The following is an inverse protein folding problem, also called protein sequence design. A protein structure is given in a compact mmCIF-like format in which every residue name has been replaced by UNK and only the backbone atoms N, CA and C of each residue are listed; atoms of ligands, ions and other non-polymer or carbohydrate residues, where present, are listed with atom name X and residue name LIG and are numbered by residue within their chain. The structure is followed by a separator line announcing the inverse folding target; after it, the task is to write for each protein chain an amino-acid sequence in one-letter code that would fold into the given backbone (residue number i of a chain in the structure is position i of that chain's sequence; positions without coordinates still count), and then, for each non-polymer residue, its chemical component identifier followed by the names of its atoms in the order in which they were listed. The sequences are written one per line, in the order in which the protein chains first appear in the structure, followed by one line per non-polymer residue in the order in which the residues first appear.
data_IF_208249299315
#
_entry.id   IF_208249299315
#
_cell.length_a   1.000
_cell.length_b   1.000
_cell.length_c   1.000
_cell.angle_alpha   90.00
_cell.angle_beta   90.00
_cell.angle_gamma   90.00
#
_symmetry.space_group_name_H-M   'P 1'
#
loop_
_entity.id
_entity.type
_entity.pdbx_description
1 polymer ?
#
# COMPACT_ATOMS: atom_id res chain seq x y z
N UNK A 1 38.23 10.67 -7.23
CA UNK A 1 37.40 11.59 -6.68
C UNK A 1 35.73 11.17 -6.19
N UNK A 2 35.91 11.80 -5.37
CA UNK A 2 34.31 12.05 -4.42
C UNK A 2 33.27 12.32 -5.65
N UNK A 3 32.97 11.70 -6.55
CA UNK A 3 31.79 12.39 -7.44
C UNK A 3 31.19 13.61 -7.71
N UNK A 4 31.33 15.27 -8.25
CA UNK A 4 30.53 16.24 -7.69
C UNK A 4 28.76 16.56 -7.70
N UNK A 5 28.54 14.79 -6.25
CA UNK A 5 26.83 14.80 -6.10
C UNK A 5 26.53 15.92 -5.44
N UNK A 6 25.62 16.40 -5.52
CA UNK A 6 24.58 17.58 -4.76
C UNK A 6 24.26 16.95 -3.56
N UNK A 7 23.86 17.77 -2.86
CA UNK A 7 23.34 17.13 -1.17
C UNK A 7 21.81 16.90 -1.88
N UNK A 8 21.46 15.93 -1.45
CA UNK A 8 19.39 15.65 -1.42
C UNK A 8 18.79 17.03 -1.00
N UNK A 9 17.88 17.54 -1.68
CA UNK A 9 17.41 18.78 -1.17
C UNK A 9 16.45 18.08 0.04
N UNK A 10 16.20 19.24 0.92
CA UNK A 10 15.41 18.75 2.29
C UNK A 10 14.48 18.44 2.34
N UNK A 11 13.54 19.09 0.99
CA UNK A 11 12.44 18.59 1.32
C UNK A 11 11.75 17.31 0.51
N UNK A 12 12.90 16.86 -0.76
CA UNK A 12 12.88 15.74 -1.05
C UNK A 12 13.62 14.37 0.32
N UNK A 13 14.46 15.17 0.88
CA UNK A 13 14.57 14.14 2.45
C UNK A 13 13.52 14.16 3.09
N UNK A 14 12.82 15.14 3.54
CA UNK A 14 11.59 14.75 4.42
C UNK A 14 10.63 14.37 3.93
N UNK A 15 10.21 14.29 2.20
CA UNK A 15 9.10 13.48 1.99
C UNK A 15 10.00 11.63 2.08
N UNK A 16 10.75 11.34 1.38
CA UNK A 16 11.47 9.72 1.82
C UNK A 16 11.09 9.41 3.12
N UNK A 17 11.70 10.65 4.11
CA UNK A 17 11.62 9.84 5.39
C UNK A 17 10.10 9.92 6.11
N UNK A 18 9.01 11.04 5.96
CA UNK A 18 7.73 10.50 5.98
C UNK A 18 7.21 9.57 5.73
N UNK A 19 7.18 9.11 4.03
CA UNK A 19 6.97 8.37 3.13
C UNK A 19 7.46 6.91 4.31
N UNK A 20 8.37 6.46 4.69
CA UNK A 20 9.24 5.76 5.62
C UNK A 20 8.81 5.59 7.00
N UNK A 21 7.77 6.82 7.68
CA UNK A 21 7.73 6.92 8.85
C UNK A 21 9.19 6.68 9.74
N UNK A 22 10.19 7.56 9.39
CA UNK A 22 11.19 7.83 9.19
C UNK A 22 11.73 6.58 10.18
N UNK A 23 11.59 5.63 9.86
CA UNK A 23 12.31 3.86 9.87
C UNK A 23 13.04 3.39 8.66
N UNK A 24 13.60 2.43 8.88
CA UNK A 24 14.18 2.17 7.70
C UNK A 24 13.00 1.08 6.87
N UNK A 25 13.04 0.88 5.78
CA UNK A 25 12.53 0.78 5.15
C UNK A 25 11.82 -1.01 4.52
N UNK A 26 12.31 -1.89 5.50
CA UNK A 26 13.02 -3.01 4.89
C UNK A 26 11.61 -3.65 6.01
N UNK A 27 10.56 -4.29 5.76
CA UNK A 27 9.51 -4.36 6.24
C UNK A 27 9.68 -4.82 7.81
N UNK A 28 11.16 -5.98 7.80
CA UNK A 28 11.08 -6.63 9.24
C UNK A 28 12.30 -6.14 9.84
N UNK A 29 12.94 -5.10 9.33
CA UNK A 29 14.03 -4.09 10.30
C UNK A 29 13.49 -3.18 10.95
N UNK A 30 13.05 -2.26 9.93
CA UNK A 30 12.26 -0.79 10.73
C UNK A 30 13.03 0.10 11.66
N UNK A 31 14.64 -0.45 11.74
CA UNK A 31 15.35 0.49 12.64
C UNK A 31 15.71 1.86 12.61
N UNK A 32 15.88 2.31 13.80
CA UNK A 32 16.61 4.12 13.32
C UNK A 32 18.30 4.32 13.67
N UNK A 33 18.72 4.98 13.54
CA UNK A 33 18.43 6.09 12.59
C UNK A 33 18.47 5.44 11.32
N UNK A 34 18.40 6.39 10.48
CA UNK A 34 18.38 6.13 8.78
C UNK A 34 18.97 7.00 7.98
N UNK A 35 19.63 6.22 7.11
CA UNK A 35 20.15 7.25 5.47
C UNK A 35 19.60 6.83 4.72
N UNK A 36 19.54 7.81 3.56
CA UNK A 36 18.87 7.85 2.26
C UNK A 36 19.46 7.25 1.33
N UNK A 37 19.57 6.18 0.57
CA UNK A 37 20.12 5.28 -0.08
C UNK A 37 19.21 5.83 -1.77
N UNK A 38 19.93 5.55 -3.15
CA UNK A 38 19.73 5.76 -4.37
C UNK A 38 19.23 3.60 -4.75
N UNK A 39 18.12 3.76 -5.11
CA UNK A 39 17.26 2.61 -5.74
C UNK A 39 18.60 2.19 -7.09
N UNK A 40 18.62 3.47 -7.89
CA UNK A 40 19.19 3.10 -9.51
C UNK A 40 20.25 4.29 -8.70
N UNK A 41 21.43 3.87 -9.21
CA UNK A 41 22.24 4.53 -8.75
C UNK A 41 23.01 6.26 -9.42
N UNK A 42 23.23 7.14 -8.63
CA UNK A 42 23.55 8.46 -9.02
C UNK A 42 23.80 8.86 -10.26
N UNK A 43 24.94 7.66 -10.68
CA UNK A 43 25.69 7.85 -11.97
C UNK A 43 24.94 7.41 -13.15
N UNK A 44 23.64 6.89 -12.66
CA UNK A 44 23.21 6.62 -14.22
C UNK A 44 22.05 7.30 -13.88
N UNK A 45 21.39 8.13 -12.77
CA UNK A 45 19.95 8.72 -13.08
C UNK A 45 20.47 10.43 -12.80
N UNK A 46 21.20 10.49 -11.80
CA UNK A 46 22.32 11.66 -11.79
C UNK A 46 20.63 13.13 -11.36
N UNK A 47 19.91 12.43 -10.43
CA UNK A 47 18.62 13.09 -9.95
C UNK A 47 18.55 12.65 -8.81
N UNK A 48 17.78 13.70 -8.13
CA UNK A 48 17.34 13.09 -6.66
C UNK A 48 15.75 13.10 -6.87
N UNK A 49 15.15 12.14 -7.19
CA UNK A 49 13.37 11.67 -7.52
C UNK A 49 13.13 10.50 -6.56
N UNK A 50 12.10 10.96 -5.61
CA UNK A 50 11.51 10.77 -4.51
C UNK A 50 11.62 9.06 -4.74
N UNK A 51 11.26 8.66 -5.90
CA UNK A 51 10.57 7.67 -6.52
C UNK A 51 12.07 6.55 -6.37
N UNK A 52 12.86 7.15 -6.83
CA UNK A 52 14.81 6.43 -6.97
C UNK A 52 15.07 6.41 -5.51
N UNK A 53 14.82 7.08 -4.25
CA UNK A 53 15.12 6.84 -2.97
C UNK A 53 14.17 6.09 -2.38
N UNK A 54 15.32 5.70 -1.13
CA UNK A 54 14.88 5.14 -0.23
C UNK A 54 15.56 4.73 1.09
N UNK A 55 14.87 4.93 2.45
CA UNK A 55 15.65 5.35 3.45
C UNK A 55 15.70 3.95 4.39
N UNK A 56 17.28 3.61 4.28
CA UNK A 56 17.50 2.80 5.27
C UNK A 56 18.30 2.43 6.47
N UNK A 57 18.19 1.74 7.34
CA UNK A 57 19.36 1.73 8.35
C UNK A 57 20.88 1.38 7.88
N UNK A 58 21.80 1.90 8.64
CA UNK A 58 23.19 1.79 8.02
C UNK A 58 23.36 0.34 8.22
N UNK A 59 22.95 -0.81 8.59
CA UNK A 59 22.94 -2.31 8.38
C UNK A 59 22.34 -2.77 7.25
N UNK A 60 21.61 -2.30 7.17
CA UNK A 60 20.48 -2.29 5.70
C UNK A 60 20.84 -1.66 4.20
N UNK A 61 21.32 -0.96 4.77
CA UNK A 61 22.22 0.01 3.84
C UNK A 61 23.16 -0.17 2.81
N UNK A 62 24.67 -0.90 3.93
CA UNK A 62 25.82 -1.54 3.57
C UNK A 62 25.47 -3.03 3.02
N UNK A 63 24.19 -3.62 3.62
CA UNK A 63 23.74 -5.37 3.14
C UNK A 63 23.21 -4.45 1.53
N UNK A 64 22.63 -3.34 1.22
CA UNK A 64 22.04 -3.21 -0.24
C UNK A 64 23.63 -2.93 -1.11
N UNK A 65 24.40 -2.17 -0.41
CA UNK A 65 25.43 -1.82 -1.36
C UNK A 65 26.12 -2.83 -1.88
N UNK A 66 26.47 -4.07 -0.50
CA UNK A 66 27.05 -5.33 -0.93
C UNK A 66 26.71 -6.40 -1.88
N UNK A 67 25.13 -5.90 -2.42
CA UNK A 67 24.32 -6.66 -3.18
C UNK A 67 23.43 -7.84 -2.61
N UNK A 68 23.36 -8.08 -0.81
CA UNK A 68 22.90 -8.76 -0.30
C UNK A 68 21.40 -9.02 -0.46
N UNK A 69 20.94 -7.87 -0.74
CA UNK A 69 19.47 -7.07 -0.93
C UNK A 69 19.51 -6.60 -2.76
N UNK A 70 19.06 -7.59 -3.33
CA UNK A 70 19.23 -6.72 -4.98
C UNK A 70 18.08 -5.16 -4.82
N UNK A 71 18.21 -5.13 -6.06
CA UNK A 71 17.38 -3.51 -6.56
C UNK A 71 15.88 -3.88 -6.93
N UNK A 72 15.86 -5.00 -7.10
CA UNK A 72 14.56 -5.30 -7.58
C UNK A 72 13.31 -5.50 -5.96
N UNK A 73 13.90 -6.14 -4.91
CA UNK A 73 13.53 -5.92 -3.42
C UNK A 73 14.06 -4.47 -2.96
N UNK A 74 14.12 -3.72 -3.19
CA UNK A 74 14.10 -1.97 -2.89
C UNK A 74 13.67 -1.40 -3.49
N UNK A 75 12.82 -1.54 -5.03
CA UNK A 75 11.73 -1.26 -6.17
C UNK A 75 10.52 -1.64 -4.96
N UNK A 76 10.54 -3.12 -5.00
CA UNK A 76 9.01 -3.83 -4.00
C UNK A 76 9.27 -2.71 -3.01
N UNK A 77 9.86 -2.88 -2.40
CA UNK A 77 9.91 -1.97 -0.34
C UNK A 77 9.57 -0.64 -0.91
N UNK A 78 9.95 -0.23 -1.84
CA UNK A 78 9.72 1.34 -1.88
C UNK A 78 8.71 1.45 -2.09
N UNK A 79 7.48 0.41 -3.18
CA UNK A 79 6.32 0.34 -3.63
C UNK A 79 5.62 0.24 -2.52
N UNK A 80 6.00 -0.72 -1.69
CA UNK A 80 5.63 -0.93 -0.53
C UNK A 80 5.00 -0.27 0.73
N UNK A 81 6.23 0.69 0.57
CA UNK A 81 6.39 1.97 2.05
C UNK A 81 4.94 2.84 1.78
N UNK A 82 4.53 3.03 0.14
CA UNK A 82 3.08 4.04 -0.01
C UNK A 82 1.70 3.47 0.21
N UNK A 83 2.22 1.98 0.54
CA UNK A 83 1.14 1.12 1.26
C UNK A 83 1.19 1.11 2.42
N UNK A 84 2.90 0.62 2.95
CA UNK A 84 1.90 -0.66 4.45
C UNK A 84 2.97 0.10 5.45
N UNK A 85 3.27 1.77 5.72
CA UNK A 85 3.71 2.69 6.46
C UNK A 85 3.19 3.07 7.83
N UNK A 86 2.44 1.56 8.61
CA UNK A 86 1.79 1.64 9.42
C UNK A 86 0.59 2.70 9.43
N UNK A 87 0.53 3.07 8.28
CA UNK A 87 -0.78 3.98 7.99
C UNK A 87 -2.49 3.01 8.22
N UNK A 88 -2.03 1.88 8.08
CA UNK A 88 -3.15 0.84 8.06
C UNK A 88 -2.98 -0.46 8.74
N UNK A 89 -3.60 -0.70 10.05
CA UNK A 89 -3.80 -1.45 10.93
C UNK A 89 -3.51 -2.93 10.19
N UNK A 90 -3.86 -4.20 11.09
CA UNK A 90 -3.41 -5.29 10.62
C UNK A 90 -5.08 -6.03 10.18
N UNK A 91 -6.30 -5.63 10.43
CA UNK A 91 -7.46 -5.64 10.32
C UNK A 91 -7.99 -4.48 9.05
N UNK A 92 -7.09 -3.79 8.19
CA UNK A 92 -7.40 -2.54 7.22
C UNK A 92 -6.51 -3.86 6.23
N UNK A 93 -5.58 -4.36 6.62
CA UNK A 93 -4.62 -4.83 5.93
C UNK A 93 -5.22 -5.81 5.52
N UNK A 94 -6.10 -6.89 6.13
CA UNK A 94 -6.81 -7.89 6.41
C UNK A 94 -7.94 -7.51 5.42
N UNK A 95 -8.59 -6.75 5.64
CA UNK A 95 -9.67 -6.34 4.16
C UNK A 95 -9.13 -5.93 2.73
N UNK A 96 -8.02 -5.13 2.68
CA UNK A 96 -7.53 -5.15 1.27
C UNK A 96 -7.08 -6.67 1.01
N UNK A 97 -6.51 -6.95 1.29
CA UNK A 97 -6.08 -8.93 0.91
C UNK A 97 -7.51 -9.45 0.47
N UNK A 98 -8.33 -9.17 1.04
CA UNK A 98 -9.25 -10.05 0.72
C UNK A 98 -10.35 -9.57 -0.82
N UNK A 99 -9.87 -8.15 -0.89
CA UNK A 99 -10.58 -7.37 -2.36
C UNK A 99 -9.70 -7.52 -3.19
N UNK A 100 -8.20 -8.08 -2.68
CA UNK A 100 -7.21 -8.79 -3.93
C UNK A 100 -7.24 -9.90 -4.26
N UNK A 101 -7.67 -10.59 -2.97
CA UNK A 101 -8.28 -12.33 -3.51
C UNK A 101 -9.43 -12.18 -4.48
N UNK A 102 -10.60 -11.21 -4.55
CA UNK A 102 -11.81 -11.43 -5.01
C UNK A 102 -11.27 -10.80 -6.60
N UNK A 103 -10.13 -9.95 -6.72
CA UNK A 103 -10.34 -9.73 -7.74
C UNK A 103 -9.07 -10.52 -8.33
N UNK A 104 -8.42 -11.37 -7.80
CA UNK A 104 -7.94 -12.35 -8.67
C UNK A 104 -8.68 -13.38 -9.09
N UNK A 105 -9.66 -13.66 -8.79
CA UNK A 105 -10.72 -14.31 -8.73
C UNK A 105 -11.55 -14.01 -9.90
N UNK A 106 -12.15 -12.90 -10.24
CA UNK A 106 -12.59 -12.37 -11.11
C UNK A 106 -11.49 -12.32 -12.39
N UNK A 107 -10.42 -11.74 -12.73
CA UNK A 107 -9.50 -12.19 -13.13
C UNK A 107 -9.10 -13.57 -14.07
N UNK A 108 -9.57 -14.65 -13.07
CA UNK A 108 -9.43 -16.04 -13.86
C UNK A 108 -10.87 -16.23 -14.13
N UNK A 109 -12.13 -15.67 -14.41
CA UNK A 109 -13.12 -15.95 -15.30
C UNK A 109 -13.30 -14.85 -16.27
N UNK A 110 -12.56 -13.43 -16.47
CA UNK A 110 -12.77 -12.79 -17.37
C UNK A 110 -11.52 -11.63 -17.08
N UNK A 111 -10.14 -11.94 -18.01
CA UNK A 111 -8.69 -11.85 -17.71
C UNK A 111 -8.69 -10.36 -17.56
N UNK A 112 -9.37 -9.73 -18.70
CA UNK A 112 -9.53 -8.14 -18.69
C UNK A 112 -10.23 -7.50 -17.49
N UNK A 113 -10.43 -7.87 -16.91
CA UNK A 113 -11.18 -7.15 -15.58
C UNK A 113 -10.08 -6.46 -14.94
N UNK A 114 -10.56 -5.18 -15.07
CA UNK A 114 -9.81 -3.72 -14.23
C UNK A 114 -10.61 -4.17 -12.70
N UNK A 115 -9.76 -3.50 -11.72
CA UNK A 115 -10.35 -3.03 -10.42
C UNK A 115 -10.89 -2.23 -10.14
N UNK A 116 -11.17 -1.13 -11.38
CA UNK A 116 -11.97 -0.05 -11.37
C UNK A 116 -13.80 -1.23 -11.82
N UNK A 117 -13.71 -1.92 -12.38
CA UNK A 117 -14.48 -2.42 -12.82
C UNK A 117 -15.56 -3.05 -11.37
N UNK A 118 -14.54 -3.63 -10.53
CA UNK A 118 -15.03 -4.18 -9.76
C UNK A 118 -15.42 -3.30 -8.20
N UNK A 119 -14.96 -2.20 -8.10
CA UNK A 119 -15.96 -1.19 -7.83
C UNK A 119 -17.19 -0.86 -8.21
N UNK A 120 -17.52 -1.15 -9.57
CA UNK A 120 -18.97 -0.63 -9.86
C UNK A 120 -19.75 -1.91 -10.34
N UNK A 121 -19.49 -3.39 -9.67
CA UNK A 121 -20.13 -4.31 -9.69
C UNK A 121 -20.58 -4.96 -8.36
N UNK A 122 -22.16 -5.33 -8.62
CA UNK A 122 -22.42 -5.85 -7.55
C UNK A 122 -22.26 -6.51 -6.81
N UNK A 123 -21.83 -7.04 -6.11
CA UNK A 123 -20.50 -8.01 -5.06
C UNK A 123 -19.37 -8.43 -5.22
N UNK A 124 -18.32 -7.91 -5.99
CA UNK A 124 -16.86 -8.30 -5.52
C UNK A 124 -16.00 -7.32 -5.12
N UNK A 125 -16.99 -5.79 -5.77
CA UNK A 125 -16.04 -4.79 -4.61
C UNK A 125 -16.49 -4.26 -3.52
N UNK A 126 -17.20 -5.49 -3.17
CA UNK A 126 -18.40 -4.98 -1.41
C UNK A 126 -18.35 -6.06 -0.84
N UNK A 127 -17.76 -5.70 0.63
CA UNK A 127 -17.22 -6.47 1.54
C UNK A 127 -18.80 -6.39 3.06
N UNK A 128 -19.41 -7.24 3.41
CA UNK A 128 -20.25 -7.07 4.36
C UNK A 128 -19.55 -6.59 5.99
N UNK A 129 -19.68 -5.77 6.63
CA UNK A 129 -19.41 -5.61 8.25
C UNK A 129 -20.03 -5.95 9.21
N UNK A 130 -19.99 -5.84 10.56
CA UNK A 130 -21.36 -5.34 11.17
C UNK A 130 -20.84 -3.94 11.67
N UNK A 131 -21.96 -3.10 11.90
CA UNK A 131 -21.79 -1.98 11.73
C UNK A 131 -20.92 -1.15 12.52
N UNK A 132 -20.81 -1.63 13.89
CA UNK A 132 -20.15 -0.99 14.87
C UNK A 132 -18.65 -1.58 14.14
N UNK A 133 -17.84 -2.28 13.24
CA UNK A 133 -16.70 -2.34 12.69
C UNK A 133 -15.80 -1.44 12.02
N UNK A 134 -16.88 -0.31 11.82
CA UNK A 134 -16.32 0.51 11.01
C UNK A 134 -15.28 1.68 11.63
N UNK A 135 -15.06 1.76 12.71
CA UNK A 135 -14.11 2.28 13.16
C UNK A 135 -13.11 1.89 13.35
N UNK A 136 -12.63 0.59 12.62
CA UNK A 136 -11.46 -0.29 12.40
C UNK A 136 -11.03 0.04 11.34
N UNK A 137 -11.85 0.72 10.30
CA UNK A 137 -11.25 0.75 8.84
C UNK A 137 -11.07 2.30 8.52
N UNK A 138 -10.79 2.85 9.80
CA UNK A 138 -10.76 5.07 9.62
C UNK A 138 -10.45 5.49 8.72
N UNK A 139 -9.32 4.62 8.74
CA UNK A 139 -7.26 5.32 8.09
C UNK A 139 -7.52 5.07 6.45
N UNK A 140 -8.12 4.33 6.03
CA UNK A 140 -8.65 3.89 4.37
C UNK A 140 -10.02 4.52 4.34
N UNK A 141 -10.81 5.03 5.31
CA UNK A 141 -11.69 6.01 4.75
C UNK A 141 -11.33 7.59 4.57
N UNK A 142 -10.19 7.66 5.64
CA UNK A 142 -9.49 9.21 5.15
C UNK A 142 -8.57 9.38 4.16
N UNK A 143 -7.81 7.92 3.80
CA UNK A 143 -7.59 7.87 2.48
C UNK A 143 -8.63 8.01 1.78
N UNK A 144 -9.59 7.49 1.52
CA UNK A 144 -10.39 7.55 0.55
C UNK A 144 -10.71 6.26 -0.57
N UNK A 145 -9.97 4.88 0.20
CA UNK A 145 -9.77 3.68 -0.16
C UNK A 145 -10.62 2.84 -0.27
N UNK A 146 -12.37 3.63 0.75
CA UNK A 146 -13.19 2.57 0.66
C UNK A 146 -14.25 3.66 0.71
N UNK A 147 -15.41 3.69 0.94
CA UNK A 147 -16.81 4.13 1.62
C UNK A 147 -17.34 3.17 2.05
N UNK A 148 -18.39 3.82 3.51
CA UNK A 148 -19.56 2.73 4.17
C UNK A 148 -20.81 3.55 2.75
N UNK A 149 -21.47 2.19 3.09
CA UNK A 149 -23.22 1.99 2.32
C UNK A 149 -23.88 1.24 3.25
N UNK A 150 -24.88 2.21 3.69
CA UNK A 150 -26.31 1.30 4.55
C UNK A 150 -26.89 0.83 3.44
N UNK A 151 -27.26 -0.91 3.82
CA UNK A 151 -27.70 -1.42 3.27
C UNK A 151 -29.34 -1.96 3.95
N UNK A 152 -30.52 -1.47 3.41
CA UNK A 152 -31.33 -1.87 3.65
C UNK A 152 -32.05 -3.40 3.36
N UNK A 153 -31.89 -4.43 3.97
CA UNK A 153 -32.28 -5.39 3.53
C UNK A 153 -34.00 -5.59 4.05
N UNK A 154 -34.99 -6.10 3.57
CA UNK A 154 -36.49 -6.27 3.84
C UNK A 154 -37.01 -7.79 4.76
N UNK A 155 -35.65 -8.78 4.59
CA UNK A 155 -35.50 -9.87 4.92
C UNK A 155 -34.81 -10.72 6.09
N UNK A 156 -34.32 -10.06 6.65
CA UNK A 156 -33.23 -10.59 7.98
C UNK A 156 -34.17 -10.09 9.42
N UNK A 157 -34.17 -10.65 10.30
CA UNK A 157 -34.35 -10.43 11.56
C UNK A 157 -34.29 -8.80 11.89
N UNK A 158 -34.89 -8.26 12.62
CA UNK A 158 -34.68 -6.54 13.16
C UNK A 158 -33.22 -6.42 13.89
N UNK A 159 -33.01 -7.98 14.47
CA UNK A 159 -31.68 -7.05 15.27
C UNK A 159 -30.79 -7.72 14.51
N UNK A 160 -30.55 -8.74 13.40
CA UNK A 160 -29.78 -9.06 12.23
C UNK A 160 -29.32 -8.17 11.01
N UNK A 161 -30.72 -7.03 11.13
CA UNK A 161 -30.61 -6.12 9.92
C UNK A 161 -29.66 -5.18 10.23
N UNK A 162 -29.82 -4.79 12.20
CA UNK A 162 -28.90 -3.51 12.48
C UNK A 162 -27.89 -3.97 12.76
N UNK A 163 -27.38 -5.14 13.16
CA UNK A 163 -26.11 -5.42 12.73
C UNK A 163 -25.43 -5.70 11.86
N UNK A 164 -26.09 -6.42 10.43
CA UNK A 164 -25.02 -6.31 9.26
C UNK A 164 -25.40 -5.17 8.28
N UNK A 165 -26.02 -4.17 8.62
CA UNK A 165 -26.21 -2.95 7.84
C UNK A 165 -25.51 -2.51 7.00
N UNK A 166 -24.31 -2.63 7.43
CA UNK A 166 -23.03 -1.87 6.61
C UNK A 166 -22.68 -2.70 5.47
N UNK A 167 -22.02 -2.10 4.44
CA UNK A 167 -21.41 -2.44 3.30
C UNK A 167 -19.85 -1.53 2.73
N UNK A 168 -18.77 -2.17 3.50
CA UNK A 168 -17.83 -1.16 3.02
C UNK A 168 -17.31 -1.57 1.16
N UNK A 169 -17.41 -0.12 0.25
CA UNK A 169 -17.44 -0.14 -1.16
C UNK A 169 -15.63 0.20 -1.39
N UNK A 170 -14.91 -0.35 -2.47
CA UNK A 170 -13.99 0.24 -3.00
C UNK A 170 -14.46 1.57 -3.35
N UNK A 171 -13.22 2.24 -3.67
CA UNK A 171 -13.87 3.62 -4.03
C UNK A 171 -12.99 3.12 -5.45
N UNK A 172 -13.09 4.29 -6.76
CA UNK A 172 -11.80 4.68 -7.72
C UNK A 172 -10.35 4.64 -6.95
N UNK A 173 -10.37 5.40 -6.23
CA UNK A 173 -8.81 5.46 -5.95
C UNK A 173 -8.48 4.12 -4.85
N UNK A 174 -9.65 3.76 -4.46
CA UNK A 174 -9.09 2.30 -3.79
C UNK A 174 -9.10 1.25 -5.07
N UNK A 175 -9.65 1.19 -6.22
CA UNK A 175 -9.23 -0.08 -6.84
C UNK A 175 -8.50 0.47 -7.49
N UNK A 176 -7.09 2.19 -8.28
CA UNK A 176 -6.41 1.84 -8.91
C UNK A 176 -5.30 1.54 -7.57
N UNK A 177 -5.32 1.65 -6.46
CA UNK A 177 -4.14 1.32 -5.47
C UNK A 177 -4.30 -0.44 -5.32
N UNK A 178 -5.43 -0.61 -5.33
CA UNK A 178 -4.98 -2.39 -5.68
C UNK A 178 -5.02 -2.73 -7.02
N UNK A 179 -4.83 -2.19 -8.08
CA UNK A 179 -4.26 -2.66 -9.33
C UNK A 179 -2.54 -2.37 -9.04
N UNK A 180 -2.01 -1.16 -8.79
CA UNK A 180 -0.47 -1.43 -8.38
C UNK A 180 -0.18 -2.33 -7.64
N UNK A 181 -0.79 -2.39 -6.30
CA UNK A 181 -0.54 -3.67 -5.42
C UNK A 181 -0.49 -4.93 -5.84
N UNK A 182 -1.36 -5.21 -7.01
CA UNK A 182 -1.28 -6.43 -7.69
C UNK A 182 -0.39 -6.91 -8.62
N UNK A 183 0.32 -5.57 -9.47
CA UNK A 183 0.42 -5.40 -10.48
C UNK A 183 2.78 -5.58 -9.64
N UNK A 184 2.75 -5.13 -8.69
CA UNK A 184 3.84 -4.99 -7.42
C UNK A 184 3.87 -6.83 -7.17
N UNK A 185 4.63 -7.56 -8.24
CA UNK A 185 5.11 -9.15 -8.16
C UNK A 185 5.64 -9.39 -6.69
N UNK A 186 4.62 -10.24 -6.06
CA UNK A 186 4.75 -10.69 -5.42
C UNK A 186 6.31 -12.12 -5.53
N UNK A 187 7.20 -11.99 -5.14
CA UNK A 187 8.78 -12.80 -5.97
C UNK A 187 8.28 -14.06 -4.93
N UNK A 188 7.83 -15.01 -5.78
CA UNK A 188 7.51 -16.62 -5.50
C UNK A 188 9.24 -16.95 -5.71
#
# INVERSE_FOLDING_TARGET
MPSERPAVPAAIKRAVLIEAGHRCAIPTCRQTPVEIAHIEPWSTVKAHAVENLIALCPTCHTRYDNGDIDRISMRQYKANLAILNNRYTETERQLLRAFVRKLEMARRLEPSVTASALAGFAGIGRVRIYSEMDWMLVNLVDDGLITFRELGRRDLEAQERALNSKVVELTAKGAEFLEHWTTAEPLG
#
